data_IF_647780657608
#
_entry.id   IF_647780657608
#
_cell.length_a   1.000
_cell.length_b   1.000
_cell.length_c   1.000
_cell.angle_alpha   90.00
_cell.angle_beta   90.00
_cell.angle_gamma   90.00
#
_symmetry.space_group_name_H-M   'P 1'
#
loop_
_entity.id
_entity.type
_entity.pdbx_description
1 polymer ?
#
# COMPACT_ATOMS: atom_id res chain seq x y z
N UNK A 1 12.20 17.69 -27.51
CA UNK A 1 12.80 18.16 -25.70
C UNK A 1 14.29 18.46 -26.07
N UNK A 2 14.36 19.61 -25.68
CA UNK A 2 16.02 20.21 -25.43
C UNK A 2 17.08 19.47 -24.49
N UNK A 3 18.37 19.85 -24.38
CA UNK A 3 19.04 19.04 -23.51
C UNK A 3 18.65 19.23 -22.39
N UNK A 4 18.57 20.64 -21.76
CA UNK A 4 17.68 20.86 -20.08
C UNK A 4 16.69 20.33 -20.09
N UNK A 5 15.94 19.68 -20.86
CA UNK A 5 14.63 18.86 -20.75
C UNK A 5 15.02 17.21 -20.05
N UNK A 6 16.06 16.97 -21.10
CA UNK A 6 16.75 15.72 -20.54
C UNK A 6 17.02 15.40 -18.89
N UNK A 7 17.92 17.06 -18.82
CA UNK A 7 19.03 17.16 -17.52
C UNK A 7 18.34 17.17 -16.46
N UNK A 8 16.71 17.75 -16.85
CA UNK A 8 15.80 18.13 -15.99
C UNK A 8 14.89 17.14 -15.59
N UNK A 9 15.09 16.06 -16.48
CA UNK A 9 14.09 14.56 -16.62
C UNK A 9 15.01 13.70 -15.55
N UNK A 10 16.44 13.61 -15.87
CA UNK A 10 17.47 13.01 -14.92
C UNK A 10 17.53 13.29 -13.25
N UNK A 11 17.51 14.52 -13.14
CA UNK A 11 17.51 15.36 -11.81
C UNK A 11 16.35 15.07 -11.38
N UNK A 12 15.20 14.92 -11.79
CA UNK A 12 13.99 14.64 -10.80
C UNK A 12 13.86 13.11 -10.64
N UNK A 13 14.38 11.92 -11.82
CA UNK A 13 14.89 10.84 -11.43
C UNK A 13 15.36 10.28 -9.70
N UNK A 14 16.31 11.19 -10.14
CA UNK A 14 17.68 11.20 -9.04
C UNK A 14 17.35 11.24 -7.89
N UNK A 15 16.85 12.97 -7.52
CA UNK A 15 16.25 13.18 -6.95
C UNK A 15 15.02 12.38 -5.74
N UNK A 16 14.01 12.01 -6.51
CA UNK A 16 12.79 11.21 -6.24
C UNK A 16 13.54 9.84 -5.39
N UNK A 17 14.52 9.34 -6.48
CA UNK A 17 14.96 8.22 -6.10
C UNK A 17 15.82 7.93 -4.74
N UNK A 18 16.42 9.05 -4.23
CA UNK A 18 17.53 9.38 -2.96
C UNK A 18 16.39 9.88 -1.93
N UNK A 19 14.94 10.70 -2.39
CA UNK A 19 13.96 10.95 -1.23
C UNK A 19 13.58 9.92 -0.82
N UNK A 20 13.28 8.96 -1.83
CA UNK A 20 12.38 7.09 -1.58
C UNK A 20 13.27 6.81 -0.42
N UNK A 21 14.23 6.69 -0.20
CA UNK A 21 15.38 5.99 0.27
C UNK A 21 15.66 6.85 1.35
N UNK A 22 15.85 7.89 1.57
CA UNK A 22 15.74 8.67 2.60
C UNK A 22 14.39 8.26 3.62
N UNK A 23 13.18 8.54 2.56
CA UNK A 23 12.12 7.90 3.46
C UNK A 23 11.38 6.65 4.01
N UNK A 24 12.12 5.65 3.28
CA UNK A 24 12.28 4.18 3.92
C UNK A 24 12.71 4.22 5.19
N UNK A 25 13.97 4.87 4.93
CA UNK A 25 15.03 5.25 6.34
C UNK A 25 14.24 5.88 7.56
N UNK A 26 14.13 6.96 7.46
CA UNK A 26 12.26 7.54 8.18
C UNK A 26 11.25 6.45 8.92
N UNK A 27 10.71 6.06 7.99
CA UNK A 27 9.87 5.02 8.66
C UNK A 27 10.57 3.72 8.93
N UNK A 28 11.41 3.30 8.73
CA UNK A 28 12.10 2.17 9.75
C UNK A 28 12.48 2.64 10.79
N UNK A 29 12.90 3.82 10.89
CA UNK A 29 13.45 4.69 12.51
C UNK A 29 12.32 4.79 13.06
N UNK A 30 11.23 5.29 12.56
CA UNK A 30 9.92 5.44 12.82
C UNK A 30 9.36 4.58 13.94
N UNK A 31 8.75 3.41 12.99
CA UNK A 31 8.41 2.35 13.28
C UNK A 31 8.67 1.25 14.61
N UNK A 32 10.12 1.33 14.67
CA UNK A 32 11.12 1.35 15.81
C UNK A 32 11.01 1.99 16.84
N UNK A 33 10.90 2.85 16.51
CA UNK A 33 10.77 3.98 18.15
C UNK A 33 9.09 4.04 18.29
N UNK A 34 8.26 4.00 18.04
CA UNK A 34 6.92 3.66 17.91
C UNK A 34 6.42 2.80 18.71
N UNK A 35 6.73 1.53 18.14
CA UNK A 35 6.47 0.08 18.88
C UNK A 35 7.51 0.21 20.08
N UNK A 36 8.75 0.57 20.51
CA UNK A 36 8.81 0.44 21.83
C UNK A 36 8.35 1.49 22.61
N UNK A 37 7.95 2.64 22.44
CA UNK A 37 6.94 3.47 22.83
C UNK A 37 5.58 2.69 23.53
N UNK A 38 5.09 2.19 22.76
CA UNK A 38 4.61 1.23 22.68
C UNK A 38 4.20 0.28 24.33
N UNK A 39 5.55 -0.81 23.79
CA UNK A 39 5.81 -1.41 24.76
C UNK A 39 6.72 -0.82 26.11
N UNK A 40 6.67 0.29 26.47
CA UNK A 40 7.29 0.91 27.25
C UNK A 40 8.64 0.80 27.35
N UNK A 41 9.31 0.70 26.61
CA UNK A 41 10.92 0.04 26.23
C UNK A 41 11.73 1.37 25.30
N UNK A 42 13.07 1.78 25.34
CA UNK A 42 13.38 2.60 24.96
C UNK A 42 13.83 2.20 23.64
N UNK A 43 13.17 2.90 22.49
CA UNK A 43 13.89 2.72 20.92
C UNK A 43 15.27 2.94 20.46
N UNK A 44 15.66 3.06 19.73
CA UNK A 44 16.99 3.80 19.17
C UNK A 44 17.35 5.15 19.78
N UNK A 45 18.43 4.49 20.71
CA UNK A 45 19.11 5.92 20.97
C UNK A 45 20.22 6.66 20.56
N UNK A 46 21.11 5.52 20.00
CA UNK A 46 22.60 6.07 19.58
C UNK A 46 22.53 5.82 18.19
N UNK A 47 23.52 6.07 17.56
CA UNK A 47 24.19 6.68 15.54
C UNK A 47 22.81 7.81 15.64
N UNK A 48 23.34 9.10 16.14
CA UNK A 48 23.17 10.15 15.33
C UNK A 48 21.65 11.21 16.44
N UNK A 49 21.14 11.44 15.88
CA UNK A 49 20.29 12.06 17.23
C UNK A 49 18.78 11.38 17.34
N UNK A 50 18.82 10.71 18.16
CA UNK A 50 17.75 10.04 18.60
C UNK A 50 17.58 9.05 17.73
N UNK A 51 19.11 8.12 17.23
CA UNK A 51 19.03 6.95 16.78
C UNK A 51 18.77 7.34 15.15
N UNK A 52 18.23 8.30 14.41
CA UNK A 52 18.05 8.34 13.04
C UNK A 52 18.90 7.69 12.24
N UNK A 53 20.11 7.91 12.48
CA UNK A 53 20.81 7.04 11.25
C UNK A 53 21.25 5.54 11.73
N UNK A 54 20.16 5.04 12.68
CA UNK A 54 20.82 3.72 12.71
C UNK A 54 20.21 3.09 11.77
N UNK A 55 19.48 3.12 10.66
CA UNK A 55 19.14 2.65 9.47
C UNK A 55 19.88 2.79 8.82
N UNK A 56 20.50 4.34 8.64
CA UNK A 56 21.52 3.85 7.64
C UNK A 56 22.82 2.96 8.21
N UNK A 57 23.25 3.01 9.15
CA UNK A 57 24.09 2.03 9.85
C UNK A 57 23.94 0.53 9.24
N UNK A 58 22.75 -0.29 9.56
CA UNK A 58 21.68 -1.18 8.97
C UNK A 58 22.28 -1.46 7.54
N UNK A 59 22.33 -0.19 6.89
CA UNK A 59 22.36 -0.50 5.17
C UNK A 59 23.33 -0.90 4.94
N UNK A 60 24.51 0.06 5.85
CA UNK A 60 26.10 0.09 5.41
C UNK A 60 26.48 -1.33 6.04
N UNK A 61 25.77 -1.42 6.70
CA UNK A 61 26.59 -3.35 7.50
C UNK A 61 25.87 -4.36 6.45
N UNK A 62 24.85 -4.14 5.80
CA UNK A 62 24.23 -4.99 5.09
C UNK A 62 25.06 -5.66 4.10
N UNK A 63 25.39 -4.13 3.36
CA UNK A 63 26.10 -3.96 2.19
C UNK A 63 27.51 -4.44 1.91
N UNK A 64 28.35 -4.33 3.05
CA UNK A 64 29.21 -5.19 3.32
C UNK A 64 29.78 -6.62 3.95
N UNK A 65 28.23 -7.05 4.86
CA UNK A 65 28.22 -8.09 4.99
C UNK A 65 28.29 -9.52 3.85
N UNK A 66 28.96 -10.53 4.11
CA UNK A 66 29.41 -11.52 3.70
C UNK A 66 28.27 -11.86 2.89
N UNK A 67 27.90 -12.13 1.44
CA UNK A 67 26.77 -12.84 0.49
C UNK A 67 26.58 -14.07 0.28
N UNK A 68 26.27 -15.01 1.65
CA UNK A 68 25.99 -16.48 1.33
C UNK A 68 25.37 -16.55 0.50
N UNK A 69 25.32 -17.88 -0.53
CA UNK A 69 24.86 -18.40 -1.69
C UNK A 69 24.61 -19.64 -1.59
N UNK A 70 23.71 -20.71 -0.98
CA UNK A 70 23.62 -22.44 -0.96
C UNK A 70 24.01 -22.72 -2.13
N UNK A 71 24.44 -24.09 -2.37
CA UNK A 71 24.95 -24.87 -2.94
C UNK A 71 23.49 -25.70 -4.18
N UNK A 72 22.50 -25.54 -3.72
CA UNK A 72 21.27 -26.03 -4.19
C UNK A 72 20.34 -24.89 -4.79
N UNK A 73 20.58 -23.98 -4.91
CA UNK A 73 19.96 -22.89 -5.17
C UNK A 73 20.36 -23.01 -6.95
N UNK A 74 18.91 -22.00 -7.52
CA UNK A 74 18.83 -21.81 -8.68
C UNK A 74 19.98 -20.52 -8.71
N UNK A 75 21.03 -20.74 -9.09
CA UNK A 75 22.04 -19.39 -9.01
C UNK A 75 21.23 -18.25 -10.21
N UNK A 76 20.99 -18.17 -11.83
CA UNK A 76 20.68 -17.12 -12.05
C UNK A 76 19.15 -16.57 -11.70
N UNK A 77 18.24 -17.18 -11.06
CA UNK A 77 16.71 -16.76 -10.38
C UNK A 77 16.86 -16.25 -9.16
N UNK A 78 17.79 -17.28 -8.52
CA UNK A 78 18.06 -16.46 -7.53
C UNK A 78 18.52 -14.99 -6.90
N UNK A 79 19.51 -14.72 -8.24
CA UNK A 79 20.00 -13.55 -7.92
C UNK A 79 19.05 -12.64 -8.94
N UNK A 80 18.29 -12.60 -9.77
CA UNK A 80 17.15 -11.65 -10.41
C UNK A 80 15.93 -11.39 -8.62
N UNK A 81 15.38 -12.61 -8.62
CA UNK A 81 14.30 -12.32 -7.72
C UNK A 81 14.57 -11.07 -6.99
N UNK A 82 15.45 -11.31 -5.74
CA UNK A 82 15.72 -9.28 -5.30
C UNK A 82 15.43 -8.22 -6.05
N UNK A 83 16.03 -8.16 -7.33
CA UNK A 83 16.33 -6.85 -7.99
C UNK A 83 14.56 -7.14 -8.57
N UNK A 84 13.58 -8.28 -8.87
CA UNK A 84 12.53 -7.97 -9.35
C UNK A 84 11.72 -7.52 -8.42
N UNK A 85 11.98 -8.04 -6.85
CA UNK A 85 10.85 -6.78 -5.58
C UNK A 85 11.32 -5.47 -5.47
N UNK A 86 12.84 -5.10 -6.11
CA UNK A 86 13.00 -3.47 -5.49
C UNK A 86 12.69 -2.67 -6.79
N UNK A 87 12.93 -3.39 -7.92
CA UNK A 87 12.85 -1.98 -9.13
C UNK A 87 11.02 -1.65 -9.04
N UNK A 88 10.31 -2.50 -9.42
CA UNK A 88 8.85 -2.16 -9.46
C UNK A 88 8.20 -1.07 -8.21
N UNK A 89 8.95 -1.52 -7.13
CA UNK A 89 8.25 -0.76 -6.01
C UNK A 89 8.93 1.02 -6.11
N UNK A 90 10.03 0.83 -6.84
CA UNK A 90 10.84 2.65 -7.39
C UNK A 90 9.96 3.05 -8.25
N UNK A 91 9.58 2.36 -9.10
CA UNK A 91 8.47 2.20 -10.91
C UNK A 91 7.52 2.78 -10.31
N UNK A 92 7.12 2.45 -9.43
CA UNK A 92 5.48 2.81 -9.13
C UNK A 92 5.28 4.05 -8.79
N UNK A 93 6.24 4.50 -8.09
CA UNK A 93 6.51 6.11 -7.49
C UNK A 93 6.67 7.15 -8.88
N UNK A 94 7.02 6.19 -10.09
CA UNK A 94 7.07 7.03 -11.28
C UNK A 94 5.68 8.10 -11.85
N UNK A 95 4.75 7.76 -11.34
CA UNK A 95 3.69 8.15 -11.55
C UNK A 95 2.77 8.91 -10.05
N UNK A 96 3.23 8.18 -9.81
CA UNK A 96 2.54 9.21 -8.02
C UNK A 96 2.89 10.68 -8.27
N UNK A 97 1.58 11.89 -8.52
CA UNK A 97 1.97 13.12 -7.99
C UNK A 97 1.98 13.78 -6.55
N UNK A 98 3.01 14.38 -5.97
CA UNK A 98 3.24 14.47 -4.72
C UNK A 98 3.29 16.03 -4.53
N UNK A 99 2.91 16.91 -5.25
CA UNK A 99 3.11 18.33 -5.64
C UNK A 99 2.39 19.28 -6.69
N UNK A 100 2.79 20.31 -6.56
CA UNK A 100 2.40 21.00 -7.72
C UNK A 100 3.08 21.51 -8.60
N UNK A 101 3.36 22.10 -9.63
CA UNK A 101 4.57 22.11 -10.48
C UNK A 101 5.26 23.72 -10.20
N UNK A 102 6.67 23.80 -10.41
CA UNK A 102 7.79 24.56 -9.87
C UNK A 102 8.45 25.34 -11.33
N UNK A 103 8.00 26.60 -11.38
CA UNK A 103 8.98 26.92 -12.72
C UNK A 103 10.29 27.25 -11.62
N UNK A 104 10.99 26.33 -12.63
CA UNK A 104 12.73 26.51 -12.64
C UNK A 104 13.47 26.86 -13.99
N UNK A 105 14.25 27.64 -14.66
CA UNK A 105 15.02 28.30 -15.64
C UNK A 105 14.07 28.46 -16.96
N UNK A 106 12.55 29.00 -16.23
CA UNK A 106 11.97 29.28 -16.87
C UNK A 106 10.76 28.45 -17.98
N UNK A 107 10.78 26.78 -17.23
CA UNK A 107 10.25 26.45 -17.49
C UNK A 107 9.43 25.42 -16.10
N UNK A 108 7.93 25.03 -16.55
CA UNK A 108 7.12 24.35 -15.48
C UNK A 108 7.83 22.95 -15.31
N UNK A 109 8.14 22.64 -13.80
CA UNK A 109 9.10 21.00 -13.55
C UNK A 109 7.41 20.96 -12.67
N UNK A 110 7.01 19.48 -13.35
CA UNK A 110 6.01 18.89 -12.08
C UNK A 110 6.01 17.88 -11.12
N UNK A 111 6.38 17.99 -9.70
CA UNK A 111 6.24 17.36 -9.06
C UNK A 111 6.02 16.00 -9.12
N UNK A 112 6.34 15.11 -10.63
CA UNK A 112 5.65 13.46 -10.56
C UNK A 112 7.18 13.52 -11.85
N UNK A 113 7.55 12.56 -12.06
CA UNK A 113 7.72 11.56 -13.16
C UNK A 113 7.48 12.06 -14.42
N UNK A 114 6.35 11.32 -14.40
CA UNK A 114 5.81 10.76 -15.47
C UNK A 114 3.84 10.82 -15.27
N UNK A 115 3.50 11.36 -16.62
CA UNK A 115 2.45 11.95 -15.81
C UNK A 115 1.35 10.98 -17.32
N UNK A 116 1.23 9.57 -16.76
CA UNK A 116 0.42 8.47 -17.54
C UNK A 116 -1.30 9.07 -17.35
N UNK A 117 -2.00 8.80 -18.75
CA UNK A 117 -3.00 8.01 -19.18
C UNK A 117 -4.04 7.49 -18.27
N UNK A 118 -3.00 6.61 -17.79
CA UNK A 118 -3.61 5.15 -17.11
C UNK A 118 -2.57 4.44 -16.00
N UNK A 119 -2.12 5.92 -15.01
CA UNK A 119 -1.31 5.75 -14.06
C UNK A 119 -1.83 4.44 -13.28
N UNK A 120 -2.68 4.83 -12.81
CA UNK A 120 -3.24 3.66 -12.15
C UNK A 120 -2.95 2.28 -12.59
N UNK A 121 -3.29 1.63 -13.51
CA UNK A 121 -2.88 0.34 -14.06
C UNK A 121 -1.38 0.76 -14.21
N UNK A 122 -0.26 1.26 -14.67
CA UNK A 122 0.70 1.16 -14.30
C UNK A 122 1.07 0.89 -12.36
N UNK A 123 0.77 1.51 -11.94
CA UNK A 123 0.67 1.12 -10.21
C UNK A 123 0.46 -0.35 -9.95
N UNK A 124 -0.82 -0.64 -10.37
CA UNK A 124 -0.94 -2.39 -10.34
C UNK A 124 -0.41 -3.32 -10.34
N UNK A 125 -0.04 -2.72 -12.28
CA UNK A 125 0.77 -4.01 -12.75
C UNK A 125 2.86 -3.67 -12.07
N UNK A 126 3.00 -2.68 -11.38
CA UNK A 126 4.17 -2.59 -10.94
C UNK A 126 4.73 -3.23 -9.04
N UNK A 127 2.78 -2.90 -8.70
CA UNK A 127 2.97 -4.02 -7.69
C UNK A 127 2.96 -5.81 -7.67
N UNK A 128 1.91 -5.95 -8.76
CA UNK A 128 1.90 -7.37 -9.48
C UNK A 128 3.22 -7.97 -9.39
N UNK A 129 3.94 -7.35 -10.07
CA UNK A 129 5.42 -7.99 -9.95
C UNK A 129 6.05 -8.42 -8.67
N UNK A 130 5.99 -8.03 -7.47
CA UNK A 130 6.03 -8.39 -6.41
C UNK A 130 5.79 -9.67 -5.91
N UNK A 131 4.81 -10.08 -6.57
CA UNK A 131 4.19 -11.59 -6.67
C UNK A 131 5.48 -12.59 -7.03
N UNK A 132 5.75 -12.03 -8.27
CA UNK A 132 6.49 -12.78 -9.25
C UNK A 132 8.06 -12.97 -8.48
N UNK A 133 8.53 -11.80 -7.74
CA UNK A 133 9.98 -12.08 -6.95
C UNK A 133 9.80 -13.02 -5.70
N UNK A 134 8.68 -12.71 -5.05
CA UNK A 134 8.20 -13.80 -3.81
C UNK A 134 8.72 -15.21 -4.22
N UNK A 135 7.71 -15.38 -5.42
CA UNK A 135 7.45 -17.12 -5.90
C UNK A 135 8.89 -17.21 -6.37
N UNK A 136 9.37 -16.58 -7.42
CA UNK A 136 11.12 -16.97 -7.83
C UNK A 136 11.88 -17.21 -6.05
N UNK A 137 12.10 -15.89 -5.79
CA UNK A 137 12.59 -16.36 -3.97
C UNK A 137 12.56 -17.50 -3.50
N UNK A 138 11.82 -17.97 -3.00
CA UNK A 138 11.49 -19.43 -2.80
C UNK A 138 11.76 -20.62 -3.70
N UNK A 139 11.42 -20.32 -4.93
CA UNK A 139 11.43 -21.55 -5.66
C UNK A 139 12.85 -21.86 -6.14
N UNK A 140 13.94 -20.91 -6.32
CA UNK A 140 15.35 -21.10 -6.50
C UNK A 140 15.82 -21.27 -4.96
N UNK A 141 15.87 -20.94 -4.33
CA UNK A 141 16.34 -21.48 -3.10
C UNK A 141 16.07 -22.75 -2.29
N UNK A 142 15.68 -23.86 -2.91
CA UNK A 142 16.51 -25.14 -2.86
C UNK A 142 15.42 -25.71 -1.94
N UNK A 143 14.83 -25.54 -0.97
CA UNK A 143 14.58 -25.45 0.49
C UNK A 143 13.00 -25.78 0.69
N UNK A 144 12.71 -26.09 1.46
CA UNK A 144 11.08 -26.71 1.34
C UNK A 144 10.51 -25.63 2.23
N UNK A 145 11.42 -25.06 3.41
CA UNK A 145 10.66 -23.91 3.74
C UNK A 145 10.14 -23.02 3.12
N UNK A 146 11.39 -22.13 2.50
CA UNK A 146 11.13 -20.98 1.13
C UNK A 146 9.93 -20.94 0.10
N UNK A 147 10.02 -22.53 -0.31
CA UNK A 147 9.53 -22.90 -1.14
C UNK A 147 7.60 -22.79 -0.65
N UNK A 148 7.24 -23.34 0.46
CA UNK A 148 6.23 -23.22 1.58
C UNK A 148 5.52 -21.72 1.66
N UNK A 149 6.74 -20.89 2.39
CA UNK A 149 6.64 -19.49 2.39
C UNK A 149 6.21 -18.85 0.98
N UNK A 150 6.95 -18.83 0.06
CA UNK A 150 6.72 -18.26 -1.36
C UNK A 150 5.04 -18.65 -1.24
N UNK A 151 4.56 -20.17 -1.57
CA UNK A 151 3.58 -20.15 -1.84
C UNK A 151 1.88 -19.89 -0.87
N UNK A 152 2.51 -19.75 0.13
CA UNK A 152 1.48 -18.64 0.83
C UNK A 152 1.53 -17.01 0.90
N UNK A 153 2.46 -16.76 0.42
CA UNK A 153 2.56 -15.07 0.65
C UNK A 153 2.21 -15.09 -0.77
N UNK A 154 2.59 -15.72 -2.43
CA UNK A 154 1.75 -15.35 -3.62
C UNK A 154 -0.26 -15.37 -3.28
N UNK A 155 -0.30 -16.73 -2.70
CA UNK A 155 -1.49 -16.81 -2.39
C UNK A 155 -2.17 -15.72 -1.99
N UNK A 156 -1.69 -14.85 -0.39
CA UNK A 156 -2.50 -13.80 -0.42
C UNK A 156 -2.16 -13.05 -0.92
N UNK A 157 -1.24 -12.64 -1.27
CA UNK A 157 -0.76 -10.94 -2.34
C UNK A 157 -1.74 -10.94 -3.32
N UNK A 158 -1.67 -12.11 -4.35
CA UNK A 158 -2.84 -12.02 -5.13
C UNK A 158 -4.48 -12.27 -5.10
N UNK A 159 -4.67 -12.53 -3.77
CA UNK A 159 -6.60 -12.47 -2.94
C UNK A 159 -6.54 -11.59 -3.13
N UNK A 160 -5.77 -10.82 -2.01
CA UNK A 160 -6.31 -9.11 -1.85
C UNK A 160 -5.12 -8.06 -2.35
N UNK A 161 -4.76 -8.52 -3.42
CA UNK A 161 -4.81 -7.31 -4.85
C UNK A 161 -6.30 -7.22 -5.51
N UNK A 162 -6.91 -8.72 -5.66
CA UNK A 162 -8.55 -8.41 -6.64
C UNK A 162 -9.22 -7.41 -5.39
N UNK A 163 -9.13 -7.65 -4.11
CA UNK A 163 -9.83 -6.23 -3.04
C UNK A 163 -9.29 -5.10 -3.20
N UNK A 164 -8.22 -5.17 -3.62
CA UNK A 164 -7.78 -3.59 -3.86
C UNK A 164 -8.14 -3.16 -5.11
N UNK A 165 -8.15 -3.76 -6.52
CA UNK A 165 -8.60 -3.23 -7.69
C UNK A 165 -9.79 -2.77 -7.30
N UNK A 166 -10.62 -3.87 -6.87
CA UNK A 166 -12.22 -3.43 -6.85
C UNK A 166 -12.43 -2.05 -6.27
N UNK A 167 -11.93 -2.00 -5.15
CA UNK A 167 -11.40 -0.37 -3.89
C UNK A 167 -11.02 0.22 -4.80
N UNK A 168 -10.46 0.75 -5.79
CA UNK A 168 -9.83 1.59 -6.91
C UNK A 168 -10.74 1.80 -8.12
N UNK A 169 -10.94 0.48 -8.64
CA UNK A 169 -11.91 0.93 -9.47
C UNK A 169 -13.55 1.45 -8.88
N UNK A 170 -13.83 1.76 -7.95
CA UNK A 170 -15.09 2.37 -7.32
C UNK A 170 -14.25 4.04 -7.97
N UNK A 171 -13.22 4.27 -7.34
CA UNK A 171 -12.91 5.58 -7.25
C UNK A 171 -12.53 6.18 -8.63
N UNK A 172 -12.10 5.48 -9.50
CA UNK A 172 -11.84 5.48 -10.82
C UNK A 172 -13.29 6.00 -11.18
N UNK A 173 -14.14 5.07 -11.54
CA UNK A 173 -15.38 5.09 -11.62
C UNK A 173 -16.18 6.53 -11.55
N UNK A 174 -16.06 7.05 -9.78
CA UNK A 174 -16.47 8.14 -9.07
C UNK A 174 -15.75 9.30 -9.79
N UNK A 175 -14.50 9.24 -10.00
CA UNK A 175 -13.89 10.40 -10.40
C UNK A 175 -13.74 10.76 -11.83
N UNK A 176 -14.08 9.68 -12.68
CA UNK A 176 -14.02 9.69 -14.17
C UNK A 176 -12.56 9.45 -14.86
N UNK A 177 -11.53 9.23 -13.78
CA UNK A 177 -10.51 9.48 -14.36
C UNK A 177 -9.26 8.15 -13.97
N UNK A 178 -8.37 7.83 -14.65
CA UNK A 178 -7.18 7.11 -14.71
C UNK A 178 -6.37 7.42 -14.59
N UNK A 179 -5.77 8.73 -14.55
CA UNK A 179 -4.67 9.43 -14.39
C UNK A 179 -4.58 9.97 -12.74
N UNK A 180 -3.35 9.94 -12.20
CA UNK A 180 -3.42 10.52 -10.82
C UNK A 180 -4.08 11.57 -10.50
N UNK A 181 -3.70 12.60 -11.10
CA UNK A 181 -3.13 13.82 -11.37
C UNK A 181 -4.88 14.92 -11.69
N UNK A 182 -5.33 14.02 -12.55
CA UNK A 182 -7.26 14.47 -12.89
C UNK A 182 -7.78 13.83 -11.67
N UNK A 183 -7.64 12.64 -10.97
CA UNK A 183 -8.26 12.27 -9.66
C UNK A 183 -7.98 13.39 -8.39
N UNK A 184 -6.83 13.72 -8.20
CA UNK A 184 -6.66 14.87 -7.25
C UNK A 184 -7.36 16.03 -7.78
N UNK A 185 -7.48 16.44 -9.32
CA UNK A 185 -8.35 17.49 -9.53
C UNK A 185 -9.80 17.87 -8.97
N UNK A 186 -10.33 15.98 -9.53
CA UNK A 186 -11.70 16.07 -8.87
C UNK A 186 -11.91 16.21 -7.32
N UNK A 187 -11.38 15.56 -6.90
CA UNK A 187 -11.33 16.27 -4.86
C UNK A 187 -10.99 18.10 -4.31
N UNK A 188 -11.34 18.41 -5.29
CA UNK A 188 -11.42 19.80 -5.35
C UNK A 188 -12.68 20.68 -4.20
N UNK A 189 -13.73 20.06 -4.31
CA UNK A 189 -14.82 20.24 -3.17
C UNK A 189 -14.85 19.46 -2.25
N UNK A 190 -14.59 17.79 -2.30
CA UNK A 190 -14.75 17.02 -1.02
C UNK A 190 -13.81 15.97 -1.13
N UNK A 191 -13.33 15.68 -0.48
CA UNK A 191 -12.15 14.30 -0.43
C UNK A 191 -13.04 13.25 -1.18
N UNK A 192 -12.22 12.01 -1.75
CA UNK A 192 -13.46 11.53 -1.90
C UNK A 192 -13.17 9.71 -0.96
N UNK A 193 -12.50 10.20 0.48
CA UNK A 193 -12.83 9.53 1.69
C UNK A 193 -13.75 9.70 2.03
N UNK A 194 -15.10 10.88 2.21
CA UNK A 194 -16.18 10.74 2.54
C UNK A 194 -17.18 10.21 1.17
N UNK A 195 -17.48 9.97 0.03
CA UNK A 195 -18.29 9.62 -1.02
C UNK A 195 -17.59 8.42 -0.64
N UNK A 196 -16.61 7.58 -0.77
CA UNK A 196 -16.02 6.32 -0.83
C UNK A 196 -15.50 5.59 0.00
N UNK A 197 -15.91 6.50 1.17
CA UNK A 197 -15.79 5.88 2.12
C UNK A 197 -15.45 4.02 2.71
N UNK A 198 -16.23 3.20 2.17
CA UNK A 198 -15.94 1.53 2.10
C UNK A 198 -14.66 1.30 1.63
N UNK A 199 -14.69 1.72 0.20
CA UNK A 199 -13.68 1.26 -0.42
C UNK A 199 -12.27 2.41 0.33
N UNK A 200 -12.41 2.98 0.54
CA UNK A 200 -10.89 3.21 1.66
C UNK A 200 -10.76 2.58 2.47
N UNK A 201 -11.82 1.61 3.26
CA UNK A 201 -11.68 0.88 4.16
C UNK A 201 -11.16 -0.26 3.69
N UNK A 202 -11.65 -1.37 2.32
CA UNK A 202 -11.00 -2.23 1.68
C UNK A 202 -9.63 -1.56 1.35
N UNK A 203 -9.44 -0.76 0.59
CA UNK A 203 -8.24 -0.27 0.15
C UNK A 203 -7.34 -0.61 1.56
N UNK A 204 -7.08 -0.01 2.50
CA UNK A 204 -6.14 0.10 3.25
C UNK A 204 -6.20 -1.51 4.00
N UNK A 205 -7.66 -2.36 4.06
CA UNK A 205 -7.04 -3.39 4.94
C UNK A 205 -6.16 -4.60 3.79
N UNK A 206 -6.99 -4.33 2.18
CA UNK A 206 -6.21 -5.08 0.94
C UNK A 206 -4.81 -4.53 0.74
N UNK A 207 -4.41 -3.09 1.26
CA UNK A 207 -3.27 -2.66 1.22
C UNK A 207 -1.69 -3.26 2.17
N UNK A 208 -2.77 -2.96 3.69
CA UNK A 208 -1.82 -4.22 4.72
C UNK A 208 -1.27 -5.06 4.28
N UNK A 209 -2.34 -6.14 4.22
CA UNK A 209 -2.13 -7.64 3.88
C UNK A 209 -1.19 -7.73 2.30
N UNK A 210 -1.31 -6.71 1.27
CA UNK A 210 0.00 -6.83 -0.11
C UNK A 210 1.24 -6.63 1.14
N UNK A 211 1.06 -5.58 1.76
CA UNK A 211 2.66 -5.46 1.87
C UNK A 211 3.33 -6.42 3.55
N UNK A 212 2.20 -7.81 3.23
CA UNK A 212 2.90 -8.60 4.07
C UNK A 212 3.30 -8.63 5.59
N UNK A 213 2.74 -7.37 6.32
CA UNK A 213 2.81 -6.61 7.35
C UNK A 213 1.71 -7.52 8.57
N UNK A 214 2.01 -7.92 9.75
CA UNK A 214 0.81 -8.17 10.82
C UNK A 214 0.22 -7.13 10.44
N UNK A 215 -0.97 -7.53 10.87
CA UNK A 215 -1.60 -9.01 11.20
C UNK A 215 -1.37 -10.36 10.55
N UNK A 216 -1.25 -9.87 9.21
CA UNK A 216 -1.31 -10.60 8.00
C UNK A 216 0.39 -11.04 7.16
N UNK A 217 0.90 -11.14 8.05
CA UNK A 217 2.63 -11.75 7.75
C UNK A 217 2.18 -13.18 8.25
N UNK A 218 1.95 -14.19 6.61
CA UNK A 218 2.16 -15.40 6.71
C UNK A 218 3.18 -15.42 5.72
N UNK A 219 4.12 -15.14 5.35
CA UNK A 219 5.50 -15.21 4.28
C UNK A 219 6.57 -15.53 5.09
N UNK A 220 6.74 -14.60 6.79
CA UNK A 220 7.42 -14.46 7.43
C UNK A 220 7.57 -15.57 8.58
N UNK A 221 5.95 -15.37 8.70
CA UNK A 221 5.71 -16.94 10.04
C UNK A 221 6.66 -17.79 10.90
N UNK A 222 7.31 -16.72 11.42
CA UNK A 222 8.95 -17.09 12.41
C UNK A 222 8.94 -18.66 13.38
N UNK A 223 7.54 -18.42 13.51
CA UNK A 223 7.45 -19.70 14.45
C UNK A 223 6.75 -20.76 13.77
N UNK A 224 6.57 -20.91 11.92
CA UNK A 224 6.09 -21.82 11.75
C UNK A 224 7.53 -22.13 10.38
N UNK A 225 8.01 -20.85 10.19
CA UNK A 225 8.27 -21.45 8.59
C UNK A 225 10.34 -20.57 8.77
N UNK A 226 10.45 -20.42 10.10
CA UNK A 226 11.32 -19.50 10.52
C UNK A 226 11.87 -18.39 9.69
N UNK A 227 12.06 -18.02 8.49
CA UNK A 227 11.81 -16.62 7.61
C UNK A 227 11.19 -16.59 6.37
N UNK A 228 10.49 -17.55 6.24
CA UNK A 228 9.50 -17.84 4.78
C UNK A 228 10.64 -17.56 3.56
N UNK A 229 10.21 -16.83 2.90
CA UNK A 229 10.73 -17.11 1.32
C UNK A 229 12.05 -16.53 1.12
N UNK A 230 12.68 -15.73 2.92
CA UNK A 230 14.06 -14.81 2.46
C UNK A 230 14.70 -15.51 3.16
N UNK A 231 14.62 -17.10 3.55
CA UNK A 231 15.19 -17.69 4.52
C UNK A 231 16.83 -18.13 4.08
N UNK A 232 16.87 -17.91 3.01
CA UNK A 232 18.06 -18.41 2.53
C UNK A 232 19.12 -17.47 1.89
N UNK A 233 18.48 -16.09 1.94
CA UNK A 233 19.27 -14.80 1.60
C UNK A 233 19.62 -13.76 2.41
N UNK A 234 20.85 -13.39 2.29
CA UNK A 234 21.48 -12.88 3.16
C UNK A 234 22.52 -11.65 2.63
N UNK A 235 22.65 -10.57 3.12
CA UNK A 235 23.80 -9.40 3.21
C UNK A 235 22.40 -8.12 2.50
N UNK A 236 23.08 -7.86 1.12
CA UNK A 236 22.76 -7.08 0.44
C UNK A 236 21.65 -7.67 -0.45
N UNK A 237 21.21 -9.06 -0.70
CA UNK A 237 20.55 -9.50 -1.24
C UNK A 237 19.05 -9.50 -0.25
N UNK A 238 19.03 -9.67 0.40
CA UNK A 238 18.06 -9.58 1.80
C UNK A 238 17.30 -7.68 2.17
N UNK A 239 18.53 -7.34 1.92
CA UNK A 239 18.60 -5.99 2.02
C UNK A 239 17.41 -5.18 1.27
N UNK A 240 17.58 -5.97 -0.30
CA UNK A 240 16.76 -5.71 -1.51
C UNK A 240 15.17 -5.33 -1.44
N UNK A 241 15.22 -7.25 -0.97
CA UNK A 241 13.96 -7.52 -0.47
C UNK A 241 13.42 -6.73 0.61
N UNK A 242 13.77 -6.17 1.54
CA UNK A 242 13.30 -5.35 2.56
C UNK A 242 13.04 -3.93 2.47
N UNK A 243 14.04 -3.56 1.79
CA UNK A 243 13.84 -2.53 0.85
C UNK A 243 12.74 -2.22 -0.31
N UNK A 244 12.11 -3.43 -0.94
CA UNK A 244 11.12 -3.22 -1.81
C UNK A 244 9.80 -3.41 -0.81
N UNK A 245 9.83 -4.13 0.61
CA UNK A 245 8.75 -4.70 0.83
C UNK A 245 8.23 -2.91 1.34
N UNK A 246 9.53 -2.07 2.21
CA UNK A 246 8.79 -0.97 3.21
C UNK A 246 8.58 -0.08 1.88
N UNK A 247 9.27 -0.03 0.72
CA UNK A 247 8.85 1.31 -0.39
C UNK A 247 7.10 0.64 -0.98
N UNK A 248 6.86 -0.62 -0.67
CA UNK A 248 5.58 -1.42 -1.48
C UNK A 248 4.68 -0.21 0.16
N UNK A 249 5.09 -0.35 1.48
CA UNK A 249 4.05 0.26 2.55
C UNK A 249 4.27 1.71 1.91
N UNK A 250 4.73 2.20 1.65
CA UNK A 250 4.85 3.68 1.21
C UNK A 250 3.92 4.04 0.18
N UNK A 251 4.32 3.05 -0.41
CA UNK A 251 3.60 3.08 -2.06
C UNK A 251 1.91 3.58 -1.82
N UNK A 252 1.63 1.93 -0.99
CA UNK A 252 0.29 1.86 -0.64
C UNK A 252 -0.22 3.10 -0.23
N UNK A 253 0.45 3.95 1.03
CA UNK A 253 -0.04 5.04 1.73
C UNK A 253 -0.09 5.97 0.81
N UNK A 254 0.97 6.46 -0.43
CA UNK A 254 0.64 7.35 -1.36
C UNK A 254 -0.20 7.25 -2.01
N UNK A 255 -0.42 6.17 -2.65
CA UNK A 255 -1.93 5.65 -3.88
C UNK A 255 -2.99 6.38 -3.09
N UNK A 256 -3.25 5.56 -1.72
CA UNK A 256 -4.49 6.14 -0.95
C UNK A 256 -4.61 7.74 -0.33
N UNK A 257 -3.65 8.17 0.04
CA UNK A 257 -3.38 9.89 -0.19
C UNK A 257 -3.69 10.48 -1.61
N UNK A 258 -3.45 9.91 -2.23
CA UNK A 258 -3.71 10.36 -3.71
C UNK A 258 -5.35 10.09 -3.83
N UNK A 259 -5.92 8.91 -4.05
CA UNK A 259 -6.79 8.06 -4.55
C UNK A 259 -8.25 9.10 -3.55
N UNK A 260 -7.97 9.30 -1.87
CA UNK A 260 -9.17 9.36 -1.20
C UNK A 260 -8.37 10.34 -0.60
N UNK A 261 -7.74 10.82 -0.25
CA UNK A 261 -7.53 12.45 0.55
C UNK A 261 -6.73 13.72 0.02
N UNK A 262 -7.13 13.54 -1.42
CA UNK A 262 -6.88 14.55 -2.21
C UNK A 262 -5.99 14.92 -2.33
N UNK A 263 -4.75 14.25 -2.46
CA UNK A 263 -3.47 14.16 -2.90
C UNK A 263 -2.01 15.19 -1.97
N UNK A 264 -1.78 15.64 -2.79
CA UNK A 264 -1.24 16.97 -2.08
C UNK A 264 -2.15 18.64 -1.79
N UNK A 265 -3.17 18.32 -1.74
CA UNK A 265 -3.92 19.19 -1.55
C UNK A 265 -4.72 19.56 -0.06
N UNK A 266 -4.08 20.52 0.20
CA UNK A 266 -4.24 21.30 2.16
C UNK A 266 -4.54 23.17 1.94
N UNK A 267 -4.37 23.47 3.07
CA UNK A 267 -3.89 25.19 3.40
C UNK A 267 -2.37 25.36 2.88
N UNK A 268 -2.51 26.28 2.24
CA UNK A 268 -1.26 26.95 1.53
C UNK A 268 -0.92 28.32 1.96
N UNK A 269 -0.32 28.83 2.66
CA UNK A 269 0.30 29.92 2.89
C UNK A 269 1.03 30.53 2.17
N UNK A 270 1.07 32.41 1.45
CA UNK A 270 1.48 32.49 0.00
C UNK A 270 2.77 32.33 0.26
N UNK A 271 3.31 31.81 1.87
CA UNK A 271 5.00 32.12 1.78
C UNK A 271 5.24 30.32 1.07
N UNK A 272 6.12 30.54 -0.09
CA UNK A 272 6.93 29.46 -0.54
C UNK A 272 5.91 28.41 -0.64
N UNK A 273 4.92 28.52 -1.92
CA UNK A 273 3.35 28.13 -2.34
C UNK A 273 3.80 26.55 -3.48
N UNK A 274 5.21 26.29 -3.69
CA UNK A 274 5.25 24.66 -4.08
C UNK A 274 5.90 23.90 -2.81
N UNK A 275 5.92 24.40 -1.71
CA UNK A 275 6.64 23.64 0.03
C UNK A 275 5.24 23.10 0.31
N UNK A 276 4.15 23.74 0.71
CA UNK A 276 3.12 23.17 1.54
C UNK A 276 2.42 22.04 0.82
N UNK A 277 2.47 22.34 -0.50
CA UNK A 277 1.81 20.97 -1.59
C UNK A 277 2.42 19.32 -0.91
N UNK A 278 3.59 19.62 -1.06
CA UNK A 278 4.50 18.47 -0.80
C UNK A 278 4.55 18.15 0.43
N UNK A 279 4.74 18.88 1.38
CA UNK A 279 4.59 18.86 3.06
C UNK A 279 2.75 18.24 3.34
N UNK A 280 1.84 18.44 2.91
CA UNK A 280 0.55 17.91 3.30
C UNK A 280 0.66 16.45 2.65
N UNK A 281 1.31 16.16 1.38
CA UNK A 281 1.21 15.04 0.94
C UNK A 281 1.73 13.91 2.09
N UNK A 282 3.30 14.64 2.13
CA UNK A 282 4.01 13.55 3.03
C UNK A 282 3.29 13.29 4.38
N UNK A 283 2.72 14.18 5.00
CA UNK A 283 2.38 14.36 6.47
C UNK A 283 1.09 13.31 6.00
N UNK A 284 0.18 13.20 5.21
CA UNK A 284 -0.87 12.44 5.05
C UNK A 284 -0.46 10.58 4.75
N UNK A 285 0.79 11.08 4.14
CA UNK A 285 1.09 9.33 3.80
C UNK A 285 1.77 9.06 5.37
N UNK A 286 2.77 10.00 5.61
CA UNK A 286 3.13 9.77 6.75
C UNK A 286 2.20 8.92 8.06
N UNK A 287 0.93 9.90 8.38
CA UNK A 287 -0.15 9.45 8.67
C UNK A 287 -0.87 7.95 8.50
N UNK A 288 -0.67 7.73 7.00
CA UNK A 288 -1.62 6.49 7.04
C UNK A 288 -0.19 4.91 7.49
N UNK A 289 1.03 5.61 7.24
CA UNK A 289 2.24 4.60 7.77
C UNK A 289 1.72 4.29 9.11
N UNK A 290 1.88 5.44 9.73
CA UNK A 290 1.59 5.73 11.48
C UNK A 290 0.75 4.51 11.68
N UNK A 291 -0.55 4.47 11.31
CA UNK A 291 -1.90 4.09 11.82
C UNK A 291 -1.03 2.40 11.17
N UNK A 292 -0.80 2.01 9.93
CA UNK A 292 -0.24 0.38 9.43
C UNK A 292 0.93 0.18 11.12
N UNK A 293 2.06 1.05 11.42
CA UNK A 293 2.72 0.83 12.34
C UNK A 293 1.75 0.35 13.66
N UNK A 294 1.07 1.39 13.92
CA UNK A 294 -0.13 0.84 15.09
C UNK A 294 -0.93 -0.33 14.84
N UNK A 295 -1.32 -0.39 13.98
CA UNK A 295 -1.99 -1.77 13.75
C UNK A 295 -1.08 -2.96 14.02
N UNK A 296 0.22 -2.90 13.17
CA UNK A 296 1.06 -3.92 13.71
C UNK A 296 1.45 -4.28 14.58
N UNK A 297 1.50 -3.12 15.41
CA UNK A 297 1.84 -3.33 16.90
C UNK A 297 0.84 -3.73 17.94
N UNK A 298 -0.52 -3.40 17.60
CA UNK A 298 -1.35 -3.77 18.58
C UNK A 298 -2.71 -5.63 17.74
N UNK A 299 -2.34 -5.81 16.97
CA UNK A 299 -3.33 -6.35 16.44
C UNK A 299 -2.51 -7.79 16.75
N UNK A 300 -3.08 -9.15 16.71
CA UNK A 300 -2.60 -10.59 17.15
C UNK A 300 -2.54 -10.93 15.64
N UNK A 301 -1.61 -11.75 15.38
CA UNK A 301 -1.36 -12.52 14.39
C UNK A 301 -2.24 -13.29 13.60
N UNK A 302 -3.21 -13.31 12.35
CA UNK A 302 -4.12 -13.94 12.22
C UNK A 302 -3.88 -15.51 11.59
N UNK A 303 -4.50 -16.16 11.70
CA UNK A 303 -4.37 -17.62 10.99
C UNK A 303 -4.20 -17.85 9.51
N UNK A 304 -3.85 -18.30 8.65
CA UNK A 304 -3.79 -19.00 6.74
C UNK A 304 -5.30 -19.29 6.74
N UNK A 305 -6.15 -19.65 7.31
CA UNK A 305 -7.34 -20.45 7.01
C UNK A 305 -8.63 -19.08 7.24
N UNK A 306 -8.50 -18.66 8.28
CA UNK A 306 -9.37 -17.18 8.37
C UNK A 306 -8.65 -15.99 7.62
N UNK A 307 -7.69 -15.98 7.36
CA UNK A 307 -7.12 -14.52 6.50
C UNK A 307 -7.69 -14.72 5.17
N UNK A 308 -7.82 -16.04 4.02
CA UNK A 308 -8.16 -16.05 3.23
C UNK A 308 -9.68 -16.48 2.81
N UNK A 309 -10.17 -16.79 4.19
CA UNK A 309 -11.98 -16.79 4.41
C UNK A 309 -12.38 -15.14 4.60
N UNK A 310 -11.56 -14.48 4.77
CA UNK A 310 -12.20 -12.72 5.07
C UNK A 310 -12.10 -12.23 3.79
N UNK A 311 -10.90 -12.40 2.82
CA UNK A 311 -10.45 -12.12 1.50
C UNK A 311 -11.59 -12.62 0.74
N UNK A 312 -11.90 -13.84 0.86
CA UNK A 312 -12.83 -14.25 -0.32
C UNK A 312 -14.32 -13.74 0.03
N UNK A 313 -14.35 -14.43 0.88
CA UNK A 313 -15.76 -14.30 1.57
C UNK A 313 -16.85 -13.27 2.26
N UNK A 314 -15.66 -12.33 2.36
CA UNK A 314 -15.96 -10.86 2.71
C UNK A 314 -15.12 -9.52 2.08
N UNK A 315 -14.41 -9.24 1.61
CA UNK A 315 -13.55 -8.45 1.34
C UNK A 315 -13.84 -8.32 -0.13
N UNK A 316 -14.04 -8.88 -1.12
CA UNK A 316 -14.27 -9.59 -2.62
C UNK A 316 -15.61 -9.02 -2.83
N UNK A 317 -16.89 -10.03 -1.93
CA UNK A 317 -18.25 -9.67 -2.31
C UNK A 317 -18.55 -8.51 -1.88
N UNK A 318 -17.75 -7.78 -0.46
CA UNK A 318 -18.04 -6.28 0.03
C UNK A 318 -17.45 -5.16 -1.18
N UNK A 319 -16.62 -5.49 -1.94
CA UNK A 319 -15.64 -4.69 -2.62
C UNK A 319 -16.51 -4.65 -4.61
N UNK A 320 -16.90 -5.66 -4.60
CA UNK A 320 -17.68 -6.10 -5.55
C UNK A 320 -19.47 -5.63 -5.62
N UNK A 321 -19.97 -5.47 -4.51
CA UNK A 321 -21.02 -5.02 -3.93
C UNK A 321 -21.19 -3.23 -4.34
N UNK A 322 -19.43 -2.62 -3.77
CA UNK A 322 -19.70 -1.10 -3.49
C UNK A 322 -19.45 -0.37 -5.07
N UNK A 323 -18.42 -1.67 -5.95
CA UNK A 323 -18.47 -1.12 -7.10
C UNK A 323 -19.67 -1.07 -8.05
N UNK A 324 -20.74 -1.82 -7.58
CA UNK A 324 -22.01 -1.49 -8.94
C UNK A 324 -22.80 -0.42 -8.02
N UNK A 325 -22.63 -0.23 -6.56
CA UNK A 325 -23.58 0.86 -5.97
C UNK A 325 -22.76 2.14 -6.44
N UNK A 326 -21.62 2.49 -6.83
CA UNK A 326 -20.93 3.14 -7.24
C UNK A 326 -21.22 3.34 -8.41
N UNK A 327 -21.64 2.34 -9.10
CA UNK A 327 -21.58 2.61 -10.43
C UNK A 327 -23.47 2.89 -10.93
N UNK A 328 -23.88 2.36 -9.94
CA UNK A 328 -25.21 2.69 -9.99
C UNK A 328 -25.85 4.43 -9.68
N UNK A 329 -24.43 4.68 -9.04
CA UNK A 329 -24.80 6.54 -7.89
C UNK A 329 -24.43 7.36 -9.16
N UNK A 330 -22.92 6.81 -9.67
CA UNK A 330 -22.84 7.58 -10.62
C UNK A 330 -23.80 7.29 -12.42
N UNK A 331 -24.34 6.40 -12.50
CA UNK A 331 -24.85 6.41 -13.91
C UNK A 331 -26.74 6.79 -13.95
N UNK A 332 -27.35 6.13 -12.96
CA UNK A 332 -28.42 6.52 -12.49
C UNK A 332 -29.42 8.14 -12.46
N UNK A 333 -28.44 8.77 -12.07
CA UNK A 333 -28.51 10.34 -11.50
C UNK A 333 -28.72 11.33 -13.44
N UNK A 334 -27.91 10.59 -14.23
CA UNK A 334 -28.52 10.62 -15.73
C UNK A 334 -29.69 10.51 -16.11
N UNK A 335 -30.22 9.18 -16.14
CA UNK A 335 -31.53 8.72 -16.65
C UNK A 335 -32.96 9.12 -15.67
N UNK A 336 -32.76 9.03 -14.54
CA UNK A 336 -34.13 9.03 -13.87
C UNK A 336 -33.71 10.05 -12.51
N UNK A 337 -33.11 11.64 -13.35
CA UNK A 337 -33.07 12.93 -12.27
C UNK A 337 -32.10 12.17 -10.88
N UNK A 338 -31.66 13.91 -10.28
CA UNK A 338 -30.66 13.14 -9.17
C UNK A 338 -31.57 12.63 -7.93
N UNK A 339 -33.00 13.94 -7.96
CA UNK A 339 -33.18 14.13 -6.59
C UNK A 339 -33.91 12.37 -6.62
N UNK A 340 -34.71 11.68 -7.91
CA UNK A 340 -35.32 10.55 -7.95
C UNK A 340 -34.50 9.28 -7.17
N UNK A 341 -32.93 9.32 -7.97
CA UNK A 341 -31.93 8.45 -7.58
C UNK A 341 -31.50 8.66 -5.80
N UNK A 342 -31.39 9.60 -5.37
CA UNK A 342 -31.18 10.20 -4.03
C UNK A 342 -31.72 9.54 -2.71
N UNK A 343 -33.43 9.48 -3.10
CA UNK A 343 -34.16 9.61 -2.78
C UNK A 343 -34.82 8.15 -2.26
N UNK A 344 -34.23 7.17 -3.57
CA UNK A 344 -34.12 5.69 -3.69
C UNK A 344 -33.18 5.13 -3.10
N UNK A 345 -31.89 5.27 -3.07
CA UNK A 345 -30.77 5.32 -1.99
C UNK A 345 -31.01 5.61 -0.58
N UNK A 346 -32.01 7.01 -0.13
CA UNK A 346 -31.93 6.58 0.88
C UNK A 346 -33.34 5.93 1.38
N UNK A 347 -33.99 5.97 0.30
CA UNK A 347 -35.29 4.77 1.37
C UNK A 347 -34.39 3.43 1.34
N UNK A 348 -33.63 2.57 0.10
CA UNK A 348 -33.08 1.48 0.80
C UNK A 348 -32.03 1.45 1.69
N UNK A 349 -31.30 2.53 1.78
CA UNK A 349 -30.47 2.39 3.17
C UNK A 349 -30.97 2.56 4.38
N UNK A 350 -32.02 3.05 4.76
CA UNK A 350 -33.12 3.17 5.10
C UNK A 350 -33.46 1.71 6.26
N UNK A 351 -34.31 1.35 4.64
CA UNK A 351 -34.72 -0.67 4.80
C UNK A 351 -33.33 -1.19 5.19
N UNK A 352 -31.97 -1.29 5.14
CA UNK A 352 -31.47 -2.61 5.39
C UNK A 352 -30.84 -1.64 6.92
N UNK A 353 -30.97 -0.64 7.17
CA UNK A 353 -30.70 -0.01 9.06
C UNK A 353 -31.82 -0.82 9.58
N UNK A 354 -32.81 -0.76 8.94
CA UNK A 354 -34.57 -1.65 9.90
C UNK A 354 -34.07 -2.73 10.10
N UNK A 355 -33.74 -3.65 8.51
CA UNK A 355 -33.58 -4.63 8.37
C UNK A 355 -32.15 -5.45 9.76
N UNK A 356 -31.37 -4.70 9.58
CA UNK A 356 -29.98 -5.00 10.38
C UNK A 356 -30.59 -4.98 12.03
N UNK A 357 -31.18 -4.03 12.14
CA UNK A 357 -31.83 -4.06 13.36
C UNK A 357 -33.12 -4.77 13.93
N UNK A 358 -33.78 -4.92 13.40
CA UNK A 358 -34.64 -5.81 13.36
C UNK A 358 -34.24 -7.37 13.32
N UNK A 359 -33.64 -7.78 12.51
CA UNK A 359 -32.92 -9.24 11.87
C UNK A 359 -32.56 -10.10 14.00
N UNK A 360 -31.78 -9.19 14.20
CA UNK A 360 -31.31 -9.91 16.12
C UNK A 360 -32.44 -9.65 16.37
N UNK A 361 -33.82 -9.74 16.59
CA UNK A 361 -34.63 -9.63 17.27
C UNK A 361 -35.46 -11.00 16.33
N UNK A 362 -35.59 -11.05 15.43
CA UNK A 362 -36.45 -12.27 14.65
C UNK A 362 -35.68 -13.95 14.41
N UNK A 363 -34.43 -13.58 14.27
CA UNK A 363 -33.37 -14.67 14.06
C UNK A 363 -33.71 -15.41 15.12
N UNK A 364 -33.80 -16.60 15.22
CA UNK A 364 -33.68 -17.87 16.11
C UNK A 364 -32.60 -17.81 16.61
N UNK A 365 -32.05 -17.70 17.96
CA UNK A 365 -30.75 -17.82 18.39
C UNK A 365 -30.32 -19.22 18.08
N UNK A 366 -29.07 -19.40 17.28
CA UNK A 366 -28.23 -20.23 17.33
C UNK A 366 -28.44 -21.06 18.61
N UNK A 367 -28.85 -22.44 18.75
CA UNK A 367 -28.82 -23.19 20.63
C UNK A 367 -27.32 -23.31 19.78
N UNK A 368 -26.65 -23.25 20.73
CA UNK A 368 -25.51 -23.23 21.44
C UNK A 368 -25.18 -25.18 21.23
N UNK A 369 -25.03 -25.67 20.28
CA UNK A 369 -24.75 -27.20 20.39
C UNK A 369 -23.41 -27.07 21.51
N UNK A 370 -23.97 -27.68 22.98
CA UNK A 370 -22.62 -27.89 23.88
C UNK A 370 -21.97 -28.88 23.21
N UNK A 371 -20.23 -28.86 23.34
CA UNK A 371 -19.57 -29.55 22.90
C UNK A 371 -19.72 -30.74 23.94
N UNK A 372 -20.09 -32.15 23.07
CA UNK A 372 -20.04 -33.29 24.04
C UNK A 372 -18.44 -33.16 24.09
N UNK A 373 -18.23 -34.02 25.47
CA UNK A 373 -16.86 -34.17 26.24
C UNK A 373 -16.23 -35.09 25.29
#
# INVERSE_FOLDING_TARGET
>A
MDWLDWLLLVARVVVVFFALLILVMLVIWMERKVIADMQTRLGPMRAGPRGVLITLADGIKLFFKEGITPTLVDRPVYLVAPVIAMLPAFLAFAVIPFGTSVALFGREVPFQIADLSIGILWILAMSSLMVYAIVLAGWSSGSNYPLLGSVRSSAQMISYEVGMALAIVAVVMYSDALRMSEIVASQDRIWNVIPQFPAFVIYLIAGLAETNRPPFDLPEAESELVAGYHTEYSGIKFAMFYLGEYLNTVTVAAVATTLWLGGWRGPAPDVVPWLWPLLWFLLKVLVIVYVYIWIRATLPRIRYDRLMAFGWKLLIPFGLLWVMLTGAIVVLPDEFGRDTVITAFAIGFGALVVISLVWPLIAPRASEEVPVP
#
